data_IF_450716859193
#
_entry.id   IF_450716859193
#
_cell.length_a   1.000
_cell.length_b   1.000
_cell.length_c   1.000
_cell.angle_alpha   90.00
_cell.angle_beta   90.00
_cell.angle_gamma   90.00
#
_symmetry.space_group_name_H-M   'P 1'
#
loop_
_entity.id
_entity.type
_entity.pdbx_description
1 polymer ?
#
# COMPACT_ATOMS: atom_id res chain seq x y z
N UNK A 1 -4.09 6.02 -2.41
CA UNK A 1 -4.55 6.70 -3.88
C UNK A 1 -4.59 7.90 -4.58
N UNK A 2 -4.55 8.83 -5.09
CA UNK A 2 -5.56 9.86 -5.46
C UNK A 2 -6.72 9.86 -5.57
N UNK A 3 -7.80 11.26 -4.70
CA UNK A 3 -8.34 11.23 -5.40
C UNK A 3 -8.89 11.20 -6.57
N UNK A 4 -8.58 12.21 -7.15
CA UNK A 4 -8.64 12.02 -9.02
C UNK A 4 -8.57 10.91 -9.56
N UNK A 5 -9.44 10.18 -10.53
CA UNK A 5 -8.58 9.24 -11.29
C UNK A 5 -7.74 9.54 -12.06
N UNK A 6 -6.73 9.01 -11.83
CA UNK A 6 -5.74 9.21 -13.48
C UNK A 6 -5.21 7.28 -13.78
N UNK A 7 -5.07 7.03 -14.86
CA UNK A 7 -4.60 6.04 -15.59
C UNK A 7 -2.86 5.85 -15.07
N UNK A 8 -2.64 6.77 -15.43
CA UNK A 8 -0.89 6.95 -15.22
C UNK A 8 0.02 7.68 -14.29
N UNK A 9 0.79 7.39 -13.58
CA UNK A 9 1.69 7.97 -12.52
C UNK A 9 2.29 9.53 -13.26
N UNK A 10 2.34 9.61 -14.66
CA UNK A 10 2.59 10.43 -15.24
C UNK A 10 1.95 11.77 -15.39
N UNK A 11 0.15 11.20 -15.04
CA UNK A 11 -0.64 12.14 -15.19
C UNK A 11 -1.15 13.03 -13.99
N UNK A 12 -0.32 12.27 -12.80
CA UNK A 12 0.03 13.33 -11.59
C UNK A 12 0.35 14.93 -11.66
N UNK A 13 -0.55 15.61 -10.90
CA UNK A 13 0.50 16.47 -10.85
C UNK A 13 1.26 16.75 -9.46
N UNK A 14 2.34 17.27 -9.02
CA UNK A 14 3.02 17.33 -8.57
C UNK A 14 2.73 17.61 -7.14
N UNK A 15 1.37 18.18 -6.78
CA UNK A 15 0.43 18.59 -5.68
C UNK A 15 0.06 16.65 -5.41
N UNK A 16 -0.42 15.84 -6.43
CA UNK A 16 -1.18 15.02 -5.80
C UNK A 16 0.25 13.84 -5.93
N UNK A 17 1.41 13.98 -6.43
CA UNK A 17 2.86 12.92 -6.19
C UNK A 17 3.41 13.72 -4.68
N UNK A 18 3.30 14.63 -4.12
CA UNK A 18 3.59 14.75 -3.12
C UNK A 18 2.86 14.76 -1.80
N UNK A 19 1.61 14.47 -2.11
CA UNK A 19 0.35 14.23 -1.56
C UNK A 19 0.38 12.73 -1.12
N UNK A 20 0.14 12.18 -2.29
CA UNK A 20 0.48 10.44 -1.88
C UNK A 20 1.49 9.87 -1.32
N UNK A 21 2.61 10.38 -1.53
CA UNK A 21 4.17 9.72 -0.96
C UNK A 21 4.21 10.15 0.04
N UNK A 22 3.90 11.39 0.58
CA UNK A 22 3.46 12.10 2.31
C UNK A 22 2.58 11.09 2.95
N UNK A 23 1.49 10.76 2.38
CA UNK A 23 0.67 10.02 2.80
C UNK A 23 0.77 8.49 3.25
N UNK A 24 1.71 7.58 2.20
CA UNK A 24 2.43 6.53 2.19
C UNK A 24 3.78 6.82 3.62
N UNK A 25 3.99 7.47 3.60
CA UNK A 25 5.29 7.55 4.38
C UNK A 25 4.81 7.49 5.77
N UNK A 26 3.89 8.69 6.17
CA UNK A 26 2.93 8.28 7.50
C UNK A 26 2.27 6.75 7.67
N UNK A 27 1.96 6.32 6.73
CA UNK A 27 1.06 4.52 6.81
C UNK A 27 2.49 4.09 7.21
N UNK A 28 3.67 4.09 6.10
CA UNK A 28 4.82 3.09 6.99
C UNK A 28 5.26 3.40 8.36
N UNK A 29 5.19 4.54 8.81
CA UNK A 29 5.46 4.77 10.24
C UNK A 29 4.65 4.26 11.36
N UNK A 30 3.39 3.84 10.92
CA UNK A 30 2.12 3.37 11.84
C UNK A 30 2.18 1.54 11.60
N UNK A 31 2.56 1.11 10.17
CA UNK A 31 2.70 -0.38 10.19
C UNK A 31 3.92 -0.80 10.64
N UNK A 32 5.07 0.22 10.62
CA UNK A 32 6.29 -0.21 11.43
C UNK A 32 5.64 -0.84 12.96
N UNK A 33 4.74 0.10 13.75
CA UNK A 33 4.12 -0.29 14.76
C UNK A 33 3.35 -1.79 14.98
N UNK A 34 2.71 -2.20 13.59
CA UNK A 34 1.73 -3.20 13.72
C UNK A 34 2.05 -4.40 13.18
N UNK A 35 3.86 -4.08 12.55
CA UNK A 35 4.53 -4.87 11.74
C UNK A 35 5.69 -5.35 12.51
N UNK A 36 6.19 -5.21 13.98
CA UNK A 36 7.66 -5.39 14.56
C UNK A 36 8.47 -5.81 13.57
N UNK A 37 8.26 -7.09 13.10
CA UNK A 37 9.17 -8.40 12.44
C UNK A 37 9.70 -7.71 11.14
N UNK A 38 8.63 -6.19 10.77
CA UNK A 38 9.23 -5.89 9.70
C UNK A 38 9.39 -4.20 9.55
N UNK A 39 9.79 -3.88 10.41
CA UNK A 39 10.33 -2.57 11.10
C UNK A 39 11.55 -2.07 10.25
N UNK A 40 12.48 -3.26 9.42
CA UNK A 40 13.78 -2.38 8.95
C UNK A 40 13.08 -2.45 7.16
N UNK A 41 11.80 -2.84 6.80
CA UNK A 41 11.82 -2.27 5.39
C UNK A 41 10.36 -3.23 4.97
N UNK A 42 9.67 -1.87 3.85
CA UNK A 42 8.68 -2.38 3.11
C UNK A 42 8.91 -2.08 1.99
N UNK A 43 8.01 -2.87 0.93
CA UNK A 43 8.04 -2.71 -0.27
C UNK A 43 6.87 -1.43 -1.02
N UNK A 44 7.40 -0.76 -1.65
CA UNK A 44 6.35 0.13 -2.05
C UNK A 44 6.38 -0.08 -3.34
N UNK A 45 5.18 -0.37 -3.80
CA UNK A 45 5.02 -0.74 -5.36
C UNK A 45 4.16 0.07 -6.46
N UNK A 46 4.19 0.65 -6.72
CA UNK A 46 3.54 1.02 -8.40
C UNK A 46 3.60 0.53 -9.49
N UNK A 47 2.28 -0.24 -10.38
CA UNK A 47 2.44 -1.11 -11.54
C UNK A 47 1.85 -0.06 -12.38
N UNK A 48 2.30 1.18 -13.12
CA UNK A 48 2.28 1.93 -13.69
C UNK A 48 1.83 1.34 -15.22
N UNK A 49 0.57 1.02 -14.98
CA UNK A 49 -0.30 0.83 -16.60
C UNK A 49 0.04 -1.15 -16.87
N UNK A 50 -0.73 -1.16 -18.07
CA UNK A 50 -1.00 -2.46 -17.85
C UNK A 50 -0.24 -3.56 -18.31
N UNK A 51 0.90 -3.42 -19.27
CA UNK A 51 2.28 -4.11 -19.17
C UNK A 51 3.17 -4.71 -18.21
N UNK A 52 2.76 -3.12 -16.79
CA UNK A 52 3.40 -3.65 -15.33
C UNK A 52 2.72 -4.28 -14.70
N UNK A 53 1.78 -4.95 -14.93
CA UNK A 53 0.43 -5.98 -13.85
C UNK A 53 -0.53 -4.29 -13.71
N UNK A 54 -1.01 -3.23 -13.71
CA UNK A 54 -1.97 -2.69 -13.50
C UNK A 54 -3.31 -3.39 -13.46
N UNK A 55 -3.98 -4.10 -12.53
CA UNK A 55 -5.53 -4.28 -12.69
C UNK A 55 -6.14 -3.58 -12.96
N UNK A 56 -6.11 -2.47 -12.11
CA UNK A 56 -7.27 -0.99 -11.76
C UNK A 56 -6.86 -0.18 -12.92
N UNK A 57 -7.59 0.36 -13.41
CA UNK A 57 -6.79 1.32 -14.27
C UNK A 57 -7.25 2.77 -13.37
N UNK A 58 -6.59 2.76 -12.23
CA UNK A 58 -6.57 4.19 -11.42
C UNK A 58 -5.00 3.87 -10.77
N UNK A 59 -4.16 4.82 -10.05
CA UNK A 59 -2.88 4.84 -9.90
C UNK A 59 -3.21 4.48 -8.25
N UNK A 60 -2.10 3.38 -8.12
CA UNK A 60 -2.67 2.83 -6.50
C UNK A 60 -0.91 2.32 -5.95
N UNK A 61 -0.69 3.20 -4.72
CA UNK A 61 0.64 2.52 -4.53
C UNK A 61 0.49 1.42 -3.61
N UNK A 62 1.14 0.14 -3.59
CA UNK A 62 1.02 -0.46 -2.96
C UNK A 62 2.21 -0.33 -1.35
N UNK A 63 2.25 -0.61 -0.01
CA UNK A 63 2.83 -0.49 1.21
C UNK A 63 2.51 -1.81 1.16
N UNK A 64 3.74 -3.23 1.41
CA UNK A 64 3.47 -4.56 1.73
C UNK A 64 4.22 -4.87 2.95
N UNK A 65 4.41 -4.98 4.27
CA UNK A 65 4.90 -5.81 5.11
C UNK A 65 5.43 -6.93 4.45
N UNK A 66 6.33 -7.24 3.48
CA UNK A 66 6.78 -8.37 3.13
C UNK A 66 8.70 -8.42 2.96
N UNK A 67 9.82 -9.17 3.09
CA UNK A 67 10.72 -9.20 3.12
C UNK A 67 11.08 -9.34 1.52
N UNK A 68 12.41 -8.56 0.80
CA UNK A 68 12.37 -8.74 -0.56
C UNK A 68 12.65 -10.19 -0.99
N UNK A 69 13.27 -10.80 0.18
CA UNK A 69 13.58 -12.22 -0.39
C UNK A 69 12.84 -13.19 -0.55
N UNK A 70 11.47 -13.27 0.14
CA UNK A 70 10.46 -13.82 0.51
C UNK A 70 9.58 -13.56 -1.11
N UNK A 71 9.62 -12.28 -1.19
CA UNK A 71 8.76 -11.73 -2.39
C UNK A 71 9.49 -12.20 -3.60
N UNK A 72 10.64 -12.38 -3.97
CA UNK A 72 11.43 -13.18 -5.01
C UNK A 72 11.22 -14.28 -5.29
N UNK A 73 10.96 -15.18 -4.02
CA UNK A 73 11.02 -16.33 -4.20
C UNK A 73 9.63 -17.07 -4.40
N UNK A 74 8.00 -16.32 -4.07
CA UNK A 74 7.09 -16.48 -4.00
C UNK A 74 6.58 -15.85 -4.91
N UNK A 75 6.35 -14.81 -5.92
CA UNK A 75 6.29 -14.04 -6.14
C UNK A 75 4.94 -13.32 -5.37
N UNK A 76 4.22 -12.24 -6.15
CA UNK A 76 3.42 -11.13 -5.81
C UNK A 76 2.26 -11.80 -5.00
N UNK A 77 1.31 -12.88 -5.89
CA UNK A 77 0.18 -13.32 -5.27
C UNK A 77 0.35 -14.78 -4.77
N UNK A 78 -0.18 -14.61 -3.59
CA UNK A 78 -0.55 -16.35 -2.94
C UNK A 78 -1.76 -16.79 -3.53
N UNK A 79 -1.98 -17.83 -4.41
CA UNK A 79 -2.86 -18.64 -5.03
C UNK A 79 -3.94 -19.26 -4.23
N UNK A 80 -3.50 -19.41 -3.01
CA UNK A 80 -4.11 -20.25 -1.82
C UNK A 80 -4.67 -18.98 -0.97
N UNK A 81 -4.19 -18.04 -1.34
CA UNK A 81 -5.08 -16.97 0.01
C UNK A 81 -6.40 -16.81 -0.61
N UNK A 82 -7.45 -16.72 0.88
CA UNK A 82 -8.68 -17.03 1.40
C UNK A 82 -8.86 -15.43 1.33
N UNK A 83 -10.06 -14.89 0.45
CA UNK A 83 -10.50 -13.50 0.83
C UNK A 83 -10.80 -13.27 1.96
N UNK A 84 -10.62 -12.03 3.07
CA UNK A 84 -11.06 -11.49 3.77
C UNK A 84 -12.76 -11.12 4.06
N UNK A 85 -13.04 -11.49 4.99
CA UNK A 85 -14.33 -11.03 5.29
C UNK A 85 -13.93 -9.24 5.23
N UNK A 86 -15.60 -8.91 5.02
CA UNK A 86 -15.93 -7.40 5.18
C UNK A 86 -15.61 -6.97 6.79
N UNK A 87 -15.98 -7.67 7.51
CA UNK A 87 -15.71 -7.48 8.84
C UNK A 87 -14.54 -6.98 9.38
N UNK A 88 -13.64 -8.13 9.15
CA UNK A 88 -12.14 -8.46 9.74
C UNK A 88 -11.52 -7.22 8.82
N UNK A 89 -11.52 -6.77 7.57
CA UNK A 89 -11.18 -5.77 6.81
C UNK A 89 -11.81 -4.20 7.53
N UNK A 90 -12.94 -3.89 8.34
CA UNK A 90 -13.38 -3.01 9.17
C UNK A 90 -13.07 -2.76 10.02
N UNK A 91 -12.58 -3.76 11.13
CA UNK A 91 -11.65 -4.09 11.94
C UNK A 91 -10.30 -3.66 11.98
N UNK A 92 -9.83 -4.14 11.19
CA UNK A 92 -8.25 -3.77 10.91
C UNK A 92 -8.01 -1.93 10.53
N UNK A 93 -9.21 -1.71 9.77
CA UNK A 93 -9.26 -0.41 9.20
C UNK A 93 -9.26 0.82 10.72
N UNK A 94 -10.14 0.23 11.07
CA UNK A 94 -10.37 1.03 12.72
C UNK A 94 -9.31 1.04 13.30
N UNK A 95 -8.70 0.02 13.35
CA UNK A 95 -7.31 -0.30 14.12
C UNK A 95 -6.42 1.30 13.28
N UNK A 96 -6.16 1.00 12.47
CA UNK A 96 -4.85 1.35 11.79
C UNK A 96 -5.37 2.84 11.81
N UNK A 97 -6.79 3.24 11.84
CA UNK A 97 -7.18 4.57 11.91
C UNK A 97 -6.91 5.26 12.99
N UNK A 98 -6.93 4.59 14.30
CA UNK A 98 -7.06 4.83 15.59
C UNK A 98 -5.87 4.91 16.06
N UNK A 99 -4.45 4.29 15.30
CA UNK A 99 -2.68 4.35 15.20
C UNK A 99 -2.24 6.13 14.06
N UNK A 100 -3.00 5.69 13.11
CA UNK A 100 -2.71 7.15 12.15
C UNK A 100 -3.12 8.08 13.22
N UNK A 101 -4.31 8.64 13.84
CA UNK A 101 -4.47 9.69 14.51
C UNK A 101 -3.61 9.96 15.51
N UNK A 102 -3.04 8.64 16.29
CA UNK A 102 -1.93 9.20 17.72
C UNK A 102 -0.28 9.73 17.04
N UNK A 103 -0.10 9.52 15.78
CA UNK A 103 0.99 9.59 15.34
C UNK A 103 0.93 10.82 14.40
N UNK A 104 0.12 12.12 14.68
CA UNK A 104 -0.15 13.34 13.74
C UNK A 104 0.41 14.33 15.25
#
# INVERSE_FOLDING_TARGET
MPKRVVLRYSDLTLVEITDLTNAASRISKVLEQVYPHMRNGFIWLIQDGKEAGQTVPHVHLHIIPKRFSEWSQHGIEDVNRVPRTLHDMKLEAKHLESMLRQNI
#
